data_IF_674717992634
#
_entry.id   IF_674717992634
#
_cell.length_a   1.000
_cell.length_b   1.000
_cell.length_c   1.000
_cell.angle_alpha   90.00
_cell.angle_beta   90.00
_cell.angle_gamma   90.00
#
_symmetry.space_group_name_H-M   'P 1'
#
loop_
_entity.id
_entity.type
_entity.pdbx_description
1 polymer ?
#
# COMPACT_ATOMS: atom_id res chain seq x y z
N UNK A 1 26.50 -28.63 -56.43
CA UNK A 1 25.92 -29.36 -55.56
C UNK A 1 26.79 -28.35 -53.87
N UNK A 2 28.23 -27.86 -53.81
CA UNK A 2 28.61 -28.13 -52.47
C UNK A 2 28.57 -26.26 -52.60
N UNK A 3 27.74 -25.45 -52.95
CA UNK A 3 27.69 -24.20 -52.84
C UNK A 3 25.89 -24.20 -51.78
N UNK A 4 25.52 -25.30 -52.13
CA UNK A 4 24.02 -25.20 -51.61
C UNK A 4 23.75 -25.91 -49.97
N UNK A 5 25.18 -26.64 -50.04
CA UNK A 5 25.67 -27.44 -48.58
C UNK A 5 26.69 -26.53 -47.73
N UNK A 6 27.30 -25.89 -48.70
CA UNK A 6 28.00 -24.93 -47.44
C UNK A 6 27.56 -23.36 -47.12
N UNK A 7 26.30 -23.01 -47.78
CA UNK A 7 25.34 -22.08 -47.28
C UNK A 7 24.43 -22.54 -46.06
N UNK A 8 23.94 -24.29 -46.30
CA UNK A 8 23.68 -24.46 -44.90
C UNK A 8 24.51 -24.74 -43.95
N UNK A 9 25.82 -25.14 -43.95
CA UNK A 9 26.47 -25.33 -42.87
C UNK A 9 26.52 -23.19 -42.26
N UNK A 10 26.63 -23.01 -43.05
CA UNK A 10 26.84 -21.42 -42.38
C UNK A 10 25.25 -21.04 -41.94
N UNK A 11 24.41 -21.44 -42.29
CA UNK A 11 23.33 -20.87 -41.71
C UNK A 11 22.99 -21.74 -40.70
N UNK A 12 23.05 -22.89 -40.32
CA UNK A 12 23.22 -23.57 -39.25
C UNK A 12 24.50 -23.19 -38.10
N UNK A 13 25.67 -22.69 -38.42
CA UNK A 13 27.14 -22.04 -37.42
C UNK A 13 26.31 -20.59 -37.24
N UNK A 14 25.24 -19.75 -38.01
CA UNK A 14 24.84 -18.54 -37.88
C UNK A 14 23.82 -18.63 -36.62
N UNK A 15 23.00 -19.72 -36.74
CA UNK A 15 21.75 -19.79 -35.54
C UNK A 15 22.19 -20.19 -34.38
N UNK A 16 23.17 -21.59 -34.81
CA UNK A 16 24.25 -21.75 -33.47
C UNK A 16 24.59 -20.31 -32.26
N UNK A 17 25.09 -19.21 -33.04
CA UNK A 17 26.01 -18.27 -32.66
C UNK A 17 25.11 -17.52 -32.34
N UNK A 18 23.63 -17.15 -32.72
CA UNK A 18 22.48 -16.44 -32.36
C UNK A 18 21.92 -16.98 -30.39
N UNK A 19 21.83 -18.30 -30.90
CA UNK A 19 21.47 -19.21 -29.61
C UNK A 19 22.24 -18.99 -28.55
N UNK A 20 23.78 -19.13 -28.79
CA UNK A 20 24.41 -19.28 -27.86
C UNK A 20 24.83 -17.63 -27.26
N UNK A 21 24.28 -16.71 -27.80
CA UNK A 21 24.51 -15.09 -27.39
C UNK A 21 22.72 -15.30 -27.01
N UNK A 22 22.14 -16.06 -27.63
CA UNK A 22 20.91 -15.80 -27.11
C UNK A 22 20.63 -15.98 -25.38
N UNK A 23 21.34 -16.44 -24.85
CA UNK A 23 21.19 -16.48 -23.35
C UNK A 23 21.04 -15.27 -22.63
N UNK A 24 22.02 -14.84 -22.91
CA UNK A 24 21.64 -13.05 -22.41
C UNK A 24 20.66 -12.13 -23.24
N UNK A 25 20.32 -12.30 -24.58
CA UNK A 25 19.44 -11.84 -24.89
C UNK A 25 18.10 -12.46 -24.47
N UNK A 26 17.95 -13.67 -24.28
CA UNK A 26 16.28 -14.22 -23.07
C UNK A 26 16.37 -13.68 -21.83
N UNK A 27 17.25 -13.27 -20.98
CA UNK A 27 17.55 -12.87 -19.68
C UNK A 27 16.83 -10.98 -20.00
N UNK A 28 17.39 -11.00 -21.34
CA UNK A 28 16.90 -8.91 -21.71
C UNK A 28 15.25 -9.38 -22.14
N UNK A 29 14.81 -9.88 -22.56
CA UNK A 29 12.89 -9.99 -23.14
C UNK A 29 12.56 -10.60 -22.05
N UNK A 30 12.82 -11.16 -21.15
CA UNK A 30 12.27 -11.63 -19.80
C UNK A 30 12.39 -10.05 -18.65
N UNK A 31 13.49 -9.73 -18.45
CA UNK A 31 13.59 -8.27 -17.93
C UNK A 31 12.37 -7.16 -18.33
N UNK A 32 12.37 -6.79 -19.82
CA UNK A 32 11.43 -6.11 -20.52
C UNK A 32 10.03 -6.21 -20.25
N UNK A 33 10.18 -7.66 -20.36
CA UNK A 33 8.55 -8.23 -20.51
C UNK A 33 8.29 -7.74 -18.80
N UNK A 34 8.93 -8.36 -17.72
CA UNK A 34 8.56 -8.09 -16.11
C UNK A 34 8.42 -6.95 -16.07
N UNK A 35 9.36 -5.97 -16.78
CA UNK A 35 9.56 -4.51 -16.55
C UNK A 35 7.55 -3.71 -17.16
N UNK A 36 7.41 -4.08 -18.24
CA UNK A 36 6.16 -4.08 -18.67
C UNK A 36 5.10 -4.55 -18.37
N UNK A 37 5.17 -5.58 -17.36
CA UNK A 37 4.18 -5.71 -16.77
C UNK A 37 3.71 -5.59 -15.15
N UNK A 38 4.96 -4.93 -15.10
CA UNK A 38 5.12 -4.04 -13.79
C UNK A 38 4.44 -2.69 -13.94
N UNK A 39 5.19 -2.04 -15.20
CA UNK A 39 4.65 -0.83 -15.02
C UNK A 39 2.80 -0.70 -15.53
N UNK A 40 2.38 -2.16 -16.63
CA UNK A 40 0.89 -2.03 -16.44
C UNK A 40 -0.39 -2.17 -15.19
N UNK A 41 0.71 -3.08 -14.23
CA UNK A 41 0.12 -3.01 -12.68
C UNK A 41 0.38 -1.74 -11.61
N UNK A 42 0.86 -0.83 -12.08
CA UNK A 42 0.99 0.52 -11.41
C UNK A 42 0.16 1.40 -12.37
N UNK A 43 -0.34 1.68 -13.29
CA UNK A 43 -1.16 2.09 -14.00
C UNK A 43 -2.32 1.47 -13.59
N UNK A 44 -2.98 0.07 -13.44
CA UNK A 44 -4.09 0.22 -13.11
C UNK A 44 -4.50 0.78 -11.89
N UNK A 45 -3.51 0.47 -10.79
CA UNK A 45 -3.59 0.72 -9.43
C UNK A 45 -3.94 2.55 -9.52
N UNK A 46 -3.02 2.97 -10.35
CA UNK A 46 -3.23 4.79 -10.57
C UNK A 46 -4.99 4.85 -11.11
N UNK A 47 -5.48 3.88 -12.22
CA UNK A 47 -6.33 4.46 -12.62
C UNK A 47 -7.30 3.92 -11.60
N UNK A 48 -7.63 3.08 -10.39
CA UNK A 48 -8.57 2.37 -9.66
C UNK A 48 -8.58 3.53 -8.39
N UNK A 49 -7.32 3.83 -8.15
CA UNK A 49 -6.88 4.99 -7.08
C UNK A 49 -7.52 6.32 -7.58
N UNK A 50 -7.83 6.60 -8.81
CA UNK A 50 -8.04 8.00 -9.00
C UNK A 50 -10.02 7.48 -9.41
N UNK A 51 -10.29 6.55 -9.65
CA UNK A 51 -12.10 6.30 -9.72
C UNK A 51 -12.78 6.48 -8.75
N UNK A 52 -11.63 5.83 -7.23
CA UNK A 52 -11.84 5.88 -5.94
C UNK A 52 -11.91 7.12 -5.25
N UNK A 53 -10.96 8.14 -5.85
CA UNK A 53 -10.98 10.04 -5.54
C UNK A 53 -11.54 10.53 -6.01
N UNK A 54 -11.92 10.35 -7.44
CA UNK A 54 -12.58 11.04 -7.91
C UNK A 54 -14.28 11.14 -7.68
N UNK A 55 -14.61 10.32 -7.08
CA UNK A 55 -16.51 10.24 -6.45
C UNK A 55 -16.30 10.85 -5.06
N UNK A 56 -15.24 11.07 -4.36
CA UNK A 56 -15.57 11.58 -3.54
C UNK A 56 -14.85 13.17 -3.66
N UNK A 57 -15.88 14.35 -3.20
CA UNK A 57 -15.38 15.63 -2.86
C UNK A 57 -14.31 16.16 -1.85
N UNK A 58 -12.87 15.10 -1.95
CA UNK A 58 -11.92 15.30 -0.99
C UNK A 58 -10.43 15.35 -1.54
N UNK A 59 -10.91 16.93 -1.34
CA UNK A 59 -8.83 17.71 -1.46
C UNK A 59 -8.47 17.61 -0.50
N UNK A 60 -8.78 16.40 0.10
CA UNK A 60 -7.88 16.82 1.46
C UNK A 60 -6.98 15.73 2.23
N UNK A 61 -7.27 14.32 1.40
CA UNK A 61 -6.31 13.56 1.58
C UNK A 61 -4.82 13.42 1.44
N UNK A 62 -4.38 14.24 0.27
CA UNK A 62 -3.23 13.83 -0.05
C UNK A 62 -1.77 15.03 0.49
N UNK A 63 -2.50 16.40 1.46
CA UNK A 63 -1.79 16.70 1.99
C UNK A 63 -1.57 16.79 3.80
N UNK A 64 -1.86 15.36 4.17
CA UNK A 64 -2.50 16.08 5.56
C UNK A 64 -1.75 14.72 6.41
N UNK A 65 -1.14 13.81 5.68
CA UNK A 65 -0.18 12.82 6.25
C UNK A 65 1.55 13.65 6.60
N UNK A 66 2.19 14.10 5.51
CA UNK A 66 3.41 15.05 5.51
C UNK A 66 2.61 16.39 6.33
N UNK A 67 2.43 17.08 6.39
CA UNK A 67 1.90 18.07 7.46
C UNK A 67 1.65 17.23 8.88
N UNK A 68 0.99 16.25 8.65
CA UNK A 68 0.60 16.06 10.37
C UNK A 68 2.16 15.04 11.11
N UNK A 69 2.80 14.82 10.18
CA UNK A 69 3.96 14.19 10.87
C UNK A 69 5.04 15.13 11.03
N UNK A 70 5.13 16.54 10.32
CA UNK A 70 5.68 17.59 10.70
C UNK A 70 5.12 18.29 11.54
N UNK A 71 3.76 18.36 11.97
CA UNK A 71 3.39 19.30 13.30
C UNK A 71 3.35 18.46 14.29
N UNK A 72 3.44 16.49 14.31
CA UNK A 72 3.94 16.17 15.51
C UNK A 72 5.02 16.51 15.98
N UNK A 73 5.05 17.23 16.77
CA UNK A 73 6.51 17.99 17.47
C UNK A 73 6.53 17.02 18.91
N UNK A 74 6.98 15.74 18.67
CA UNK A 74 6.80 15.06 19.87
C UNK A 74 7.83 15.21 20.85
N UNK A 75 8.70 16.52 20.81
CA UNK A 75 9.24 16.88 21.93
C UNK A 75 8.52 17.94 22.53
N UNK A 76 7.14 18.05 22.58
CA UNK A 76 6.14 19.15 22.81
C UNK A 76 5.43 18.45 24.15
N UNK A 77 5.66 16.97 24.22
CA UNK A 77 4.67 16.45 25.31
C UNK A 77 5.52 17.47 26.84
N UNK A 78 4.03 17.41 27.55
CA UNK A 78 4.16 18.15 28.54
C UNK A 78 4.33 16.88 29.45
N UNK A 79 5.18 17.27 30.45
CA UNK A 79 5.80 16.31 31.55
C UNK A 79 3.78 16.08 32.23
N UNK A 80 3.39 14.73 32.55
CA UNK A 80 2.51 13.91 32.81
C UNK A 80 1.97 14.31 34.20
N UNK A 81 2.23 15.27 34.82
CA UNK A 81 1.82 16.29 36.06
C UNK A 81 0.46 17.00 36.41
N UNK A 82 0.01 17.38 35.19
CA UNK A 82 -1.03 18.26 35.34
C UNK A 82 -2.19 17.35 35.00
N UNK A 83 -2.98 16.68 35.41
CA UNK A 83 -4.27 16.17 35.35
C UNK A 83 -5.45 17.33 36.36
N UNK A 84 -5.26 18.36 35.51
CA UNK A 84 -6.36 19.32 35.50
C UNK A 84 -7.37 19.28 35.01
N UNK A 85 -8.40 18.75 35.12
CA UNK A 85 -9.79 18.90 35.32
C UNK A 85 -10.38 18.98 33.72
N UNK A 86 -10.09 18.53 32.25
CA UNK A 86 -10.27 18.89 31.22
C UNK A 86 -10.41 17.76 30.72
N UNK A 87 -11.26 17.02 30.48
CA UNK A 87 -12.03 15.24 29.67
C UNK A 87 -10.93 16.31 28.07
N UNK A 88 -10.00 15.34 27.64
CA UNK A 88 -9.90 15.77 26.24
C UNK A 88 -11.13 15.69 25.45
N UNK A 89 -11.23 16.72 24.74
CA UNK A 89 -12.69 16.02 24.06
C UNK A 89 -12.21 15.60 22.49
N UNK A 90 -12.55 14.13 23.03
CA UNK A 90 -12.20 13.21 22.36
C UNK A 90 -13.18 13.80 20.87
N UNK A 91 -12.75 13.56 19.45
CA UNK A 91 -13.24 13.55 18.40
C UNK A 91 -14.29 12.45 18.60
N UNK A 92 -15.84 12.73 18.48
CA UNK A 92 -16.76 11.92 18.24
C UNK A 92 -16.44 10.53 17.68
N UNK A 93 -16.32 9.16 18.16
CA UNK A 93 -16.49 8.08 17.32
C UNK A 93 -17.13 7.84 16.47
N UNK A 94 -18.17 8.91 16.24
CA UNK A 94 -19.08 8.66 15.04
C UNK A 94 -18.37 9.26 13.90
N UNK A 95 -17.64 9.93 14.05
CA UNK A 95 -16.81 11.16 12.81
C UNK A 95 -15.92 10.30 12.66
N UNK A 96 -14.85 9.73 13.48
CA UNK A 96 -14.53 8.28 13.07
C UNK A 96 -14.91 7.53 12.09
N UNK A 97 -15.97 7.00 12.39
CA UNK A 97 -16.93 5.69 11.91
C UNK A 97 -17.22 6.09 10.28
N UNK A 98 -17.72 7.19 10.21
CA UNK A 98 -18.15 8.04 9.16
C UNK A 98 -16.69 8.27 7.74
N UNK A 99 -16.02 8.11 8.54
CA UNK A 99 -14.57 8.00 7.48
C UNK A 99 -14.05 6.91 7.19
N UNK A 100 -14.78 5.35 7.53
CA UNK A 100 -14.50 4.20 7.30
C UNK A 100 -15.44 3.57 6.63
N UNK A 101 -15.34 3.83 4.68
CA UNK A 101 -15.31 3.19 4.10
C UNK A 101 -16.17 1.50 3.86
N UNK A 102 -15.00 1.17 4.66
CA UNK A 102 -15.34 -0.52 4.49
C UNK A 102 -15.78 -1.19 5.73
N UNK A 103 -16.09 -0.27 6.59
CA UNK A 103 -16.96 -1.15 8.01
C UNK A 103 -15.96 -1.69 8.93
N UNK A 104 -14.31 -1.58 8.40
CA UNK A 104 -12.99 -2.25 9.42
C UNK A 104 -13.53 -2.07 10.70
N UNK A 105 -13.43 -0.19 11.00
CA UNK A 105 -13.22 0.16 12.76
C UNK A 105 -14.32 -0.27 13.40
N UNK A 106 -15.82 -0.15 12.55
CA UNK A 106 -17.27 -0.88 13.59
C UNK A 106 -16.67 -2.47 13.40
N UNK A 107 -16.53 -2.78 12.81
CA UNK A 107 -16.11 -4.38 12.87
C UNK A 107 -15.17 -4.92 13.99
N UNK A 108 -14.17 -4.13 14.09
CA UNK A 108 -12.88 -4.41 14.89
C UNK A 108 -13.66 -3.68 16.30
N UNK A 109 -14.68 -2.63 16.89
CA UNK A 109 -15.15 -2.36 17.59
C UNK A 109 -16.44 -3.72 18.39
N UNK A 110 -16.94 -3.93 17.08
CA UNK A 110 -17.74 -5.05 17.65
C UNK A 110 -17.32 -6.17 18.28
N UNK A 111 -16.01 -6.61 17.42
CA UNK A 111 -15.23 -7.84 18.08
C UNK A 111 -14.40 -7.66 19.35
N UNK A 112 -14.03 -6.07 19.39
CA UNK A 112 -13.52 -6.29 20.85
C UNK A 112 -14.46 -5.75 22.53
N UNK A 113 -15.87 -5.43 21.59
CA UNK A 113 -16.78 -5.04 22.48
C UNK A 113 -17.62 -6.66 23.29
N UNK A 114 -17.02 -7.68 22.11
CA UNK A 114 -17.52 -9.19 22.05
C UNK A 114 -16.53 -10.08 23.06
N UNK A 115 -15.56 -9.43 22.99
CA UNK A 115 -14.25 -10.37 24.10
C UNK A 115 -14.60 -9.87 25.75
N UNK A 116 -14.60 -10.78 26.43
CA UNK A 116 -14.16 -10.87 27.68
C UNK A 116 -12.61 -9.97 28.19
N UNK A 117 -12.93 -8.63 28.89
CA UNK A 117 -12.36 -7.79 29.27
C UNK A 117 -10.96 -8.24 30.22
N UNK A 118 -10.94 -9.29 30.86
CA UNK A 118 -9.44 -10.25 31.14
C UNK A 118 -8.81 -10.58 29.85
N UNK A 119 -9.28 -10.89 28.15
CA UNK A 119 -8.13 -10.90 27.58
C UNK A 119 -8.38 -9.88 26.66
N UNK A 120 -8.45 -8.68 27.06
CA UNK A 120 -8.15 -7.34 26.13
C UNK A 120 -6.73 -6.55 26.41
N UNK A 121 -6.02 -6.34 25.71
CA UNK A 121 -4.78 -5.62 25.90
C UNK A 121 -5.16 -4.19 26.51
N UNK A 122 -4.42 -3.52 26.88
CA UNK A 122 -4.49 -2.04 27.73
C UNK A 122 -4.83 -1.18 26.61
N UNK A 123 -4.36 -1.14 25.33
CA UNK A 123 -5.19 -0.33 23.86
C UNK A 123 -6.24 -0.87 23.28
N UNK A 124 -6.41 -2.05 23.39
CA UNK A 124 -7.71 -2.15 23.25
C UNK A 124 -8.71 -1.88 24.25
N UNK A 125 -8.36 -2.33 25.41
CA UNK A 125 -9.50 -1.24 26.56
C UNK A 125 -9.50 -0.16 26.15
N UNK A 126 -8.76 0.77 26.09
CA UNK A 126 -8.93 2.50 26.14
C UNK A 126 -9.37 2.92 24.26
N UNK A 127 -9.81 1.77 23.61
CA UNK A 127 -10.52 2.18 22.75
C UNK A 127 -11.93 2.01 23.17
N UNK A 128 -12.52 0.86 23.70
CA UNK A 128 -13.72 0.66 24.07
C UNK A 128 -14.26 1.80 25.25
N UNK A 129 -12.98 2.29 26.13
CA UNK A 129 -13.29 3.72 26.53
C UNK A 129 -13.19 5.14 25.45
N UNK A 130 -12.94 4.87 24.65
CA UNK A 130 -12.65 6.26 23.66
C UNK A 130 -15.03 6.17 23.01
N UNK A 131 -15.33 5.03 23.02
CA UNK A 131 -16.78 4.71 22.82
C UNK A 131 -18.08 4.95 23.48
N UNK A 132 -17.57 4.63 24.87
CA UNK A 132 -18.80 5.06 25.78
C UNK A 132 -18.56 6.18 26.12
#
# INVERSE_FOLDING_TARGET
MLSRSLAMVLLVLALAGITKAGMHFLRLVILAAAGLAGMWMVHTLAQDYNKITSQRPGRLFKRSMEDVLHSMDWERLPPSNRLGSQPPTFPDFQRILNMDPKGCARRLVCELATRPTEKLAADEANILLMIR
#
